data_IF_291137699851
#
_entry.id   IF_291137699851
#
_cell.length_a   1.000
_cell.length_b   1.000
_cell.length_c   1.000
_cell.angle_alpha   90.00
_cell.angle_beta   90.00
_cell.angle_gamma   90.00
#
_symmetry.space_group_name_H-M   'P 1'
#
loop_
_entity.id
_entity.type
_entity.pdbx_description
1 polymer ?
#
# COMPACT_ATOMS: atom_id res chain seq x y z
N UNK A 1 31.21 7.69 17.19
CA UNK A 1 31.04 6.72 16.50
C UNK A 1 29.69 5.99 16.79
N UNK A 2 28.61 6.34 15.37
CA UNK A 2 27.09 5.83 15.26
C UNK A 2 27.66 4.29 14.62
N UNK A 3 27.20 3.81 15.50
CA UNK A 3 26.97 2.03 14.76
C UNK A 3 25.68 2.31 13.90
N UNK A 4 26.12 2.74 12.68
CA UNK A 4 25.47 1.65 11.40
C UNK A 4 24.63 0.38 11.57
N UNK A 5 23.61 0.07 12.19
CA UNK A 5 22.81 -0.93 12.10
C UNK A 5 23.14 -1.81 10.50
N UNK A 6 23.51 -2.61 10.74
CA UNK A 6 23.80 -3.23 8.91
C UNK A 6 21.78 -3.49 9.11
N UNK A 7 21.73 -3.16 7.66
CA UNK A 7 20.49 -3.85 7.30
C UNK A 7 20.27 -5.25 7.82
N UNK A 8 18.94 -5.40 8.75
CA UNK A 8 18.28 -6.83 9.11
C UNK A 8 18.34 -7.74 7.73
N UNK A 9 19.19 -8.38 7.83
CA UNK A 9 18.85 -9.76 6.49
C UNK A 9 18.02 -10.30 7.14
N UNK A 10 16.66 -10.38 6.46
CA UNK A 10 16.03 -11.11 7.40
C UNK A 10 16.08 -12.93 7.03
N UNK A 11 15.95 -13.34 8.45
CA UNK A 11 16.52 -14.56 8.19
C UNK A 11 15.97 -15.46 7.09
N UNK A 12 14.92 -15.06 6.58
CA UNK A 12 14.16 -16.11 5.89
C UNK A 12 13.99 -15.69 4.30
N UNK A 13 14.60 -14.44 4.28
CA UNK A 13 14.40 -13.91 2.98
C UNK A 13 14.15 -14.61 1.72
N UNK A 14 14.90 -15.62 1.47
CA UNK A 14 14.56 -16.17 -0.17
C UNK A 14 13.55 -17.12 0.30
N UNK A 15 12.74 -17.40 0.99
CA UNK A 15 11.54 -18.03 1.42
C UNK A 15 10.68 -16.98 0.45
N UNK A 16 10.62 -16.06 1.62
CA UNK A 16 9.75 -14.25 1.63
C UNK A 16 9.32 -14.42 -0.20
N UNK A 17 10.51 -14.25 -0.50
CA UNK A 17 10.68 -13.45 -1.93
C UNK A 17 10.20 -14.31 -3.18
N UNK A 18 10.55 -15.52 -3.00
CA UNK A 18 9.50 -16.39 -3.40
C UNK A 18 7.99 -16.77 -3.73
N UNK A 19 7.90 -16.31 -2.48
CA UNK A 19 6.14 -16.46 -2.07
C UNK A 19 6.08 -15.47 -2.51
N UNK A 20 6.84 -13.91 -2.22
CA UNK A 20 6.18 -12.96 -3.30
C UNK A 20 5.89 -12.81 -4.42
N UNK A 21 7.03 -13.52 -5.26
CA UNK A 21 6.99 -13.86 -6.51
C UNK A 21 6.04 -14.72 -7.32
N UNK A 22 5.22 -15.96 -6.29
CA UNK A 22 4.64 -16.14 -6.48
C UNK A 22 2.95 -15.85 -6.37
N UNK A 23 3.20 -14.85 -5.61
CA UNK A 23 1.55 -14.11 -5.47
C UNK A 23 1.17 -13.18 -6.62
N UNK A 24 2.69 -12.70 -6.73
CA UNK A 24 2.25 -11.20 -7.80
C UNK A 24 1.78 -12.33 -9.30
N UNK A 25 2.46 -13.42 -9.57
CA UNK A 25 1.83 -14.25 -10.94
C UNK A 25 0.80 -14.88 -10.33
N UNK A 26 0.10 -15.19 -8.96
CA UNK A 26 -1.23 -15.42 -9.16
C UNK A 26 -2.22 -14.30 -9.38
N UNK A 27 -1.12 -12.84 -9.06
CA UNK A 27 -2.41 -11.95 -9.28
C UNK A 27 -2.52 -11.73 -10.66
N UNK A 28 -1.08 -11.10 -11.16
CA UNK A 28 -0.90 -10.60 -12.13
C UNK A 28 -1.76 -11.53 -13.55
N UNK A 29 -1.14 -12.82 -13.40
CA UNK A 29 -1.21 -14.20 -14.52
C UNK A 29 -2.44 -14.62 -14.63
N UNK A 30 -2.53 -15.68 -13.43
CA UNK A 30 -3.85 -16.11 -12.96
C UNK A 30 -5.32 -15.47 -12.38
N UNK A 31 -4.74 -14.29 -12.09
CA UNK A 31 -6.16 -13.00 -11.44
C UNK A 31 -6.73 -14.06 -10.37
N UNK A 32 -5.47 -14.99 -9.93
CA UNK A 32 -6.50 -15.80 -8.56
C UNK A 32 -6.04 -14.87 -7.23
N UNK A 33 -6.61 -13.77 -7.04
CA UNK A 33 -6.84 -13.16 -5.69
C UNK A 33 -6.63 -13.77 -4.29
N UNK A 34 -7.55 -14.62 -4.52
CA UNK A 34 -7.67 -15.55 -3.06
C UNK A 34 -6.22 -16.20 -3.08
N UNK A 35 -5.48 -16.68 -4.05
CA UNK A 35 -3.70 -17.20 -4.24
C UNK A 35 -2.96 -16.13 -3.59
N UNK A 36 -2.56 -14.90 -4.20
CA UNK A 36 -2.33 -13.77 -3.83
C UNK A 36 -2.32 -13.72 -2.57
N UNK A 37 -3.39 -13.77 -1.85
CA UNK A 37 -3.67 -12.93 -0.67
C UNK A 37 -2.81 -14.46 0.82
N UNK A 38 -3.36 -15.31 0.01
CA UNK A 38 -2.33 -16.47 0.83
C UNK A 38 -0.77 -17.04 0.69
N UNK A 39 -0.31 -16.55 -0.65
CA UNK A 39 0.74 -16.32 -0.29
C UNK A 39 1.93 -15.03 -0.01
N UNK A 40 0.80 -13.81 0.06
CA UNK A 40 1.18 -12.89 0.93
C UNK A 40 0.94 -13.01 2.41
N UNK A 41 0.02 -13.65 2.84
CA UNK A 41 -0.06 -13.75 4.31
C UNK A 41 1.52 -14.92 4.99
N UNK A 42 1.50 -16.00 4.36
CA UNK A 42 2.52 -16.66 4.46
C UNK A 42 3.84 -16.53 4.45
N UNK A 43 4.10 -15.31 3.59
CA UNK A 43 5.10 -13.96 3.38
C UNK A 43 5.35 -13.77 4.69
N UNK A 44 4.29 -12.77 5.07
CA UNK A 44 4.18 -12.02 6.12
C UNK A 44 4.64 -12.72 7.27
N UNK A 45 4.03 -13.78 7.72
CA UNK A 45 4.08 -14.43 9.00
C UNK A 45 5.64 -15.09 9.10
N UNK A 46 6.27 -15.89 7.99
CA UNK A 46 7.42 -15.68 8.02
C UNK A 46 8.12 -14.86 7.86
N UNK A 47 8.38 -13.84 7.41
CA UNK A 47 9.10 -12.68 7.30
C UNK A 47 9.03 -12.31 9.11
N UNK A 48 8.48 -12.29 9.67
CA UNK A 48 8.71 -12.07 11.39
C UNK A 48 9.21 -13.45 12.18
N UNK A 49 8.99 -14.45 11.27
CA UNK A 49 9.61 -15.58 12.34
C UNK A 49 10.84 -15.55 13.00
N UNK A 50 11.43 -15.39 14.19
CA UNK A 50 12.69 -15.11 14.80
C UNK A 50 13.19 -16.43 14.78
N UNK A 51 13.45 -17.51 13.97
CA UNK A 51 14.54 -18.26 13.65
C UNK A 51 14.60 -18.34 12.22
N UNK A 52 15.70 -18.84 11.35
CA UNK A 52 15.57 -19.79 9.95
C UNK A 52 14.67 -20.63 10.15
N UNK A 53 14.34 -20.35 8.94
CA UNK A 53 13.23 -22.12 9.32
C UNK A 53 14.42 -23.33 8.25
N UNK A 54 13.71 -24.27 8.58
CA UNK A 54 14.73 -25.42 8.37
C UNK A 54 13.88 -26.56 7.75
N UNK A 55 12.54 -26.55 7.75
CA UNK A 55 11.61 -27.28 7.12
C UNK A 55 10.16 -26.67 6.95
N UNK A 56 9.64 -27.19 5.62
CA UNK A 56 8.26 -26.89 5.32
C UNK A 56 7.06 -27.18 6.76
N UNK A 57 7.73 -28.33 6.70
CA UNK A 57 7.14 -29.14 8.18
C UNK A 57 6.87 -27.86 9.64
N UNK A 58 8.13 -27.71 9.60
CA UNK A 58 8.46 -26.16 10.73
C UNK A 58 7.39 -25.53 10.44
N UNK A 59 7.95 -24.54 8.83
CA UNK A 59 7.19 -23.37 8.33
C UNK A 59 5.22 -23.73 8.67
N UNK A 60 4.77 -24.69 8.47
CA UNK A 60 3.27 -25.45 8.26
C UNK A 60 2.45 -25.11 9.65
N UNK A 61 3.67 -24.95 10.86
CA UNK A 61 3.15 -24.37 11.78
C UNK A 61 2.70 -23.43 12.20
N UNK A 62 3.21 -22.20 11.43
CA UNK A 62 2.89 -20.74 11.40
C UNK A 62 1.58 -20.78 10.27
N UNK A 63 0.35 -20.15 10.95
CA UNK A 63 -0.67 -19.76 10.52
C UNK A 63 -0.65 -19.17 9.20
N UNK A 64 -1.44 -19.23 8.00
CA UNK A 64 -1.36 -19.23 6.89
C UNK A 64 -0.30 -20.02 5.99
N UNK A 65 0.27 -21.09 6.69
CA UNK A 65 0.75 -21.81 5.75
C UNK A 65 1.02 -22.99 5.48
N UNK A 66 -0.17 -23.52 4.86
CA UNK A 66 -0.52 -24.80 4.31
C UNK A 66 0.07 -25.78 3.20
N UNK A 67 -0.12 -26.89 3.56
CA UNK A 67 0.62 -28.01 2.85
C UNK A 67 1.75 -27.69 1.64
N UNK A 68 0.56 -26.98 0.54
CA UNK A 68 1.13 -26.73 -0.28
C UNK A 68 2.40 -25.85 -0.44
N UNK A 69 2.26 -24.74 0.64
CA UNK A 69 3.82 -23.61 0.66
C UNK A 69 4.58 -24.89 1.73
N UNK A 70 4.49 -25.59 2.50
CA UNK A 70 5.47 -26.45 3.30
C UNK A 70 6.08 -27.22 2.20
N UNK A 71 5.55 -27.84 1.04
CA UNK A 71 6.68 -28.23 0.17
C UNK A 71 7.19 -27.55 -0.76
N UNK A 72 6.61 -26.28 -1.21
CA UNK A 72 7.29 -25.64 -1.56
C UNK A 72 9.14 -24.98 -1.27
N UNK A 73 8.34 -24.98 0.28
CA UNK A 73 9.58 -24.52 1.39
C UNK A 73 10.71 -25.45 1.54
N UNK A 74 10.10 -26.54 1.33
CA UNK A 74 11.26 -27.53 2.17
C UNK A 74 12.08 -27.84 -0.32
N UNK A 75 11.12 -27.64 -1.14
CA UNK A 75 11.84 -28.09 -2.68
C UNK A 75 12.96 -26.65 -2.38
N UNK A 76 12.58 -25.45 -2.40
CA UNK A 76 13.63 -24.00 -2.04
C UNK A 76 14.70 -24.52 -1.12
N UNK A 77 14.54 -24.90 -0.25
CA UNK A 77 15.94 -25.52 1.08
C UNK A 77 16.71 -26.42 0.33
N UNK A 78 16.12 -27.51 -0.39
CA UNK A 78 16.77 -28.72 -0.98
C UNK A 78 17.61 -28.33 -2.06
N UNK A 79 17.15 -27.36 -2.94
CA UNK A 79 17.70 -27.47 -4.27
C UNK A 79 18.29 -25.69 -4.24
N UNK A 80 17.51 -24.90 -3.37
CA UNK A 80 18.19 -23.52 -3.90
C UNK A 80 16.99 -22.70 -4.59
N UNK A 81 16.10 -23.34 -5.46
CA UNK A 81 15.07 -23.19 -6.09
C UNK A 81 13.93 -23.72 -6.41
N UNK A 82 12.92 -23.41 -6.89
CA UNK A 82 11.59 -23.56 -7.33
C UNK A 82 11.12 -23.80 -8.56
N UNK A 83 11.36 -25.22 -9.10
CA UNK A 83 10.92 -25.72 -10.41
C UNK A 83 9.52 -24.91 -11.27
N UNK A 84 8.79 -24.68 -9.70
CA UNK A 84 7.14 -23.69 -10.75
C UNK A 84 7.61 -22.34 -11.67
N UNK A 85 8.90 -21.91 -10.17
CA UNK A 85 8.77 -20.43 -10.74
C UNK A 85 10.22 -20.09 -12.14
N UNK A 86 10.93 -21.03 -11.77
CA UNK A 86 12.02 -21.01 -13.26
C UNK A 86 11.46 -21.34 -14.28
N UNK A 87 10.14 -22.18 -14.36
CA UNK A 87 8.79 -22.53 -15.44
C UNK A 87 7.99 -20.81 -16.02
N UNK A 88 7.87 -20.54 -15.10
CA UNK A 88 7.16 -19.25 -14.44
C UNK A 88 8.11 -17.75 -15.44
N UNK A 89 9.19 -17.77 -15.18
CA UNK A 89 10.29 -16.92 -15.26
C UNK A 89 10.87 -17.67 -17.19
N UNK A 90 10.57 -18.74 -17.37
CA UNK A 90 10.73 -18.84 -18.78
C UNK A 90 9.80 -18.28 -19.78
N UNK A 91 8.52 -18.30 -19.25
CA UNK A 91 7.09 -17.81 -20.34
C UNK A 91 7.33 -16.77 -20.35
N UNK A 92 7.60 -16.35 -21.86
CA UNK A 92 7.32 -15.36 -21.98
C UNK A 92 5.73 -14.28 -21.94
N UNK A 93 5.03 -14.86 -21.60
CA UNK A 93 3.27 -14.67 -21.60
C UNK A 93 3.51 -13.77 -20.18
N UNK A 94 4.04 -14.62 -19.15
CA UNK A 94 4.38 -14.37 -17.58
C UNK A 94 4.78 -12.99 -17.26
N UNK A 95 6.33 -13.54 -17.88
CA UNK A 95 7.28 -12.51 -17.69
C UNK A 95 6.39 -10.84 -18.50
N UNK A 96 6.28 -10.83 -19.36
CA UNK A 96 5.33 -9.40 -20.02
C UNK A 96 4.58 -9.03 -19.28
N UNK A 97 3.51 -9.83 -19.21
CA UNK A 97 2.66 -9.36 -18.44
C UNK A 97 2.56 -8.74 -16.79
N UNK A 98 3.60 -9.64 -16.29
CA UNK A 98 4.11 -9.20 -15.02
C UNK A 98 5.08 -8.10 -14.78
N UNK A 99 5.33 -7.69 -16.29
CA UNK A 99 6.25 -6.46 -16.74
C UNK A 99 5.64 -5.25 -16.72
N UNK A 100 4.31 -5.55 -17.28
CA UNK A 100 3.52 -4.48 -17.89
C UNK A 100 2.73 -4.16 -16.66
N UNK A 101 2.21 -4.90 -15.57
CA UNK A 101 1.89 -4.33 -14.52
C UNK A 101 2.32 -3.90 -13.23
N UNK A 102 3.58 -3.29 -13.52
CA UNK A 102 4.27 -2.82 -12.88
C UNK A 102 4.54 -0.85 -13.13
N UNK A 103 3.76 -0.76 -14.16
CA UNK A 103 3.40 0.76 -14.77
C UNK A 103 2.04 1.19 -13.95
N UNK A 104 2.11 1.59 -12.94
CA UNK A 104 0.97 2.56 -12.26
C UNK A 104 -0.46 2.64 -13.24
N UNK A 105 -1.82 2.00 -12.65
CA UNK A 105 -2.95 2.14 -14.10
C UNK A 105 -2.71 0.50 -15.12
N UNK A 106 -2.06 0.14 -14.91
CA UNK A 106 -1.93 -1.15 -16.01
C UNK A 106 -2.21 -2.04 -14.99
N UNK A 107 -3.40 -2.52 -14.82
CA UNK A 107 -3.82 -4.19 -14.19
C UNK A 107 -3.36 -5.44 -15.11
N UNK A 108 -3.78 -6.34 -14.53
CA UNK A 108 -3.55 -7.72 -15.11
C UNK A 108 -4.30 -7.77 -16.55
N UNK A 109 -5.82 -7.58 -16.37
CA UNK A 109 -6.89 -7.62 -17.55
C UNK A 109 -5.42 -6.64 -18.69
N UNK A 110 -5.50 -4.89 -18.13
CA UNK A 110 -5.07 -4.44 -19.38
C UNK A 110 -3.81 -5.05 -19.76
N UNK A 111 -2.77 -5.15 -18.55
CA UNK A 111 -1.59 -5.88 -18.78
C UNK A 111 -1.26 -7.53 -20.15
N UNK A 112 -2.63 -7.90 -20.02
CA UNK A 112 -2.90 -9.26 -20.89
C UNK A 112 -3.37 -8.94 -22.29
N UNK A 113 -4.48 -7.74 -22.05
CA UNK A 113 -4.70 -7.14 -23.40
C UNK A 113 -3.72 -6.53 -24.36
N UNK A 114 -2.77 -5.78 -23.60
CA UNK A 114 -1.42 -5.35 -24.23
C UNK A 114 -0.77 -6.60 -24.89
N UNK A 115 -0.53 -7.44 -24.20
CA UNK A 115 -0.08 -8.48 -24.84
C UNK A 115 -0.48 -9.69 -26.10
N UNK A 116 -1.73 -9.50 -25.77
CA UNK A 116 -2.64 -9.90 -26.82
C UNK A 116 -2.36 -9.19 -28.32
N UNK A 117 -2.05 -7.78 -27.84
CA UNK A 117 -1.63 -6.60 -29.09
C UNK A 117 -0.09 -6.56 -29.47
N UNK A 118 0.48 -7.26 -29.21
CA UNK A 118 2.07 -7.26 -29.68
C UNK A 118 3.05 -6.89 -28.36
N UNK A 119 2.32 -5.71 -27.28
CA UNK A 119 3.50 -4.93 -26.32
C UNK A 119 4.01 -6.39 -25.20
N UNK A 120 5.42 -5.89 -25.31
CA UNK A 120 6.00 -6.82 -24.44
C UNK A 120 6.62 -6.08 -23.60
N UNK A 121 7.56 -4.64 -23.44
CA UNK A 121 8.32 -4.20 -22.77
C UNK A 121 8.10 -2.64 -22.81
N UNK A 122 8.17 -1.43 -22.48
CA UNK A 122 8.29 -0.38 -22.12
C UNK A 122 8.09 0.55 -23.18
N UNK A 123 9.03 -0.03 -24.21
CA UNK A 123 9.45 0.98 -25.39
C UNK A 123 8.39 0.38 -26.27
N UNK A 124 7.22 -0.53 -26.41
CA UNK A 124 6.42 -0.84 -26.94
C UNK A 124 4.91 -0.02 -26.39
N UNK A 125 5.13 0.04 -25.20
CA UNK A 125 4.18 1.02 -24.61
C UNK A 125 4.13 2.35 -24.90
N UNK A 126 5.69 2.62 -25.49
CA UNK A 126 5.80 3.85 -25.58
C UNK A 126 5.22 4.64 -27.11
N UNK A 127 5.51 3.14 -27.68
CA UNK A 127 4.61 3.55 -29.30
C UNK A 127 3.60 3.23 -29.24
N UNK A 128 2.70 3.00 -28.55
CA UNK A 128 1.44 3.32 -28.47
C UNK A 128 0.41 4.10 -27.49
N UNK A 129 1.37 5.06 -26.60
CA UNK A 129 1.11 5.72 -26.01
C UNK A 129 -0.26 6.51 -25.86
N UNK A 130 -0.95 7.00 -27.24
CA UNK A 130 -2.16 7.28 -27.38
C UNK A 130 -3.01 6.00 -27.34
N UNK A 131 -2.82 5.31 -27.36
CA UNK A 131 -3.89 3.94 -26.60
C UNK A 131 -4.26 3.68 -25.41
N UNK A 132 -2.94 4.57 -24.47
CA UNK A 132 -2.84 4.36 -23.12
C UNK A 132 -3.99 5.56 -22.28
N UNK A 133 -4.80 5.32 -21.26
CA UNK A 133 -5.57 6.05 -20.55
C UNK A 133 -4.69 7.36 -19.71
N UNK A 134 -5.39 8.34 -19.28
CA UNK A 134 -4.03 9.29 -18.95
C UNK A 134 -3.69 8.78 -17.34
N UNK A 135 -4.24 7.94 -16.34
CA UNK A 135 -2.79 7.36 -15.17
C UNK A 135 -2.55 6.75 -15.95
N UNK A 136 -2.33 5.26 -17.16
CA UNK A 136 -1.33 4.87 -17.87
C UNK A 136 -0.36 5.44 -18.18
N UNK A 137 -0.28 6.53 -19.01
CA UNK A 137 0.06 7.67 -19.76
C UNK A 137 1.36 8.49 -18.69
N UNK A 138 0.54 8.52 -17.38
CA UNK A 138 1.57 9.36 -16.68
C UNK A 138 2.07 8.18 -15.39
N UNK A 139 2.19 6.56 -15.36
CA UNK A 139 2.53 5.70 -15.16
C UNK A 139 3.68 5.53 -15.68
N UNK A 140 3.58 5.62 -17.25
CA UNK A 140 4.34 5.14 -18.32
C UNK A 140 5.84 6.26 -18.14
N UNK A 141 5.34 7.66 -18.06
CA UNK A 141 6.16 8.71 -18.26
C UNK A 141 6.91 8.86 -16.55
N UNK A 142 6.39 8.46 -15.52
CA UNK A 142 7.29 8.01 -14.25
C UNK A 142 7.68 6.72 -13.81
N UNK A 143 7.47 5.59 -14.65
CA UNK A 143 7.61 4.43 -14.41
C UNK A 143 8.99 4.23 -13.53
N UNK A 144 10.13 4.62 -14.11
CA UNK A 144 11.30 4.57 -13.27
C UNK A 144 11.51 5.17 -11.83
N UNK A 145 11.29 6.33 -11.76
CA UNK A 145 11.06 7.37 -10.67
C UNK A 145 10.14 6.80 -9.49
N UNK A 146 9.21 5.81 -10.23
CA UNK A 146 7.61 5.62 -8.98
C UNK A 146 8.52 3.84 -8.57
N UNK A 147 9.15 3.56 -9.29
CA UNK A 147 10.22 2.28 -8.45
C UNK A 147 11.01 2.52 -7.29
N UNK A 148 11.57 4.18 -7.53
CA UNK A 148 12.28 4.41 -6.15
C UNK A 148 11.93 4.85 -5.07
N UNK A 149 12.54 4.36 -3.91
CA UNK A 149 12.01 4.60 -2.56
C UNK A 149 12.33 5.66 -2.01
N UNK A 150 10.93 6.25 -1.51
CA UNK A 150 11.50 7.78 -0.76
C UNK A 150 12.43 7.47 0.44
N UNK A 151 13.39 8.09 0.39
CA UNK A 151 14.36 8.31 2.22
C UNK A 151 13.37 8.94 3.39
N UNK A 152 13.49 8.42 4.27
CA UNK A 152 12.88 9.03 5.71
C UNK A 152 12.86 10.59 5.70
N UNK A 153 14.18 10.86 5.62
CA UNK A 153 14.24 12.12 5.58
C UNK A 153 13.59 13.20 4.48
N UNK A 154 13.62 12.92 3.67
CA UNK A 154 13.12 13.09 2.54
C UNK A 154 11.27 13.77 2.65
N UNK A 155 10.57 12.12 3.26
CA UNK A 155 9.41 12.29 3.71
C UNK A 155 9.35 13.79 5.08
N UNK A 156 9.87 13.77 5.55
CA UNK A 156 10.03 14.91 6.54
C UNK A 156 10.16 15.86 6.08
N UNK A 157 10.93 16.46 4.79
CA UNK A 157 10.45 17.53 4.31
C UNK A 157 9.29 17.96 3.61
N UNK A 158 8.95 16.98 2.51
CA UNK A 158 7.11 17.05 2.44
C UNK A 158 6.20 17.21 3.80
N UNK A 159 6.60 16.31 4.47
CA UNK A 159 5.71 16.67 5.56
C UNK A 159 5.17 18.38 6.23
N UNK A 160 6.86 18.90 6.37
CA UNK A 160 6.70 20.11 7.41
C UNK A 160 6.47 20.99 5.83
N UNK A 161 6.49 20.52 4.73
CA UNK A 161 6.07 21.99 3.44
C UNK A 161 3.75 21.49 3.46
N UNK A 162 3.74 19.97 3.34
CA UNK A 162 2.58 19.73 3.22
C UNK A 162 1.88 20.12 4.55
N UNK A 163 2.12 20.41 5.61
CA UNK A 163 1.92 20.94 6.98
C UNK A 163 1.41 22.29 7.30
N UNK A 164 2.63 23.18 6.49
CA UNK A 164 2.45 24.34 6.31
C UNK A 164 1.49 24.63 5.82
N UNK A 165 1.76 24.29 3.87
CA UNK A 165 0.64 24.88 2.98
C UNK A 165 -0.87 24.65 3.37
N UNK A 166 -1.23 23.36 4.22
CA UNK A 166 -2.58 23.37 4.61
C UNK A 166 -3.04 24.46 5.66
N UNK A 167 -2.08 25.00 6.67
CA UNK A 167 -2.55 25.90 7.69
C UNK A 167 -2.22 27.24 6.92
N UNK A 168 -1.91 27.37 5.02
CA UNK A 168 -1.83 28.68 4.79
C UNK A 168 -3.45 28.56 3.93
N UNK A 169 -4.18 27.45 3.71
CA UNK A 169 -5.31 26.89 3.18
C UNK A 169 -6.60 27.52 3.71
N UNK A 170 -6.37 26.75 5.02
CA UNK A 170 -7.38 26.74 6.27
C UNK A 170 -6.94 26.20 7.72
N UNK A 171 -6.57 26.94 8.62
CA UNK A 171 -5.43 26.42 9.96
C UNK A 171 -6.57 25.55 10.49
N UNK A 172 -8.01 25.33 10.11
CA UNK A 172 -8.86 24.14 10.63
C UNK A 172 -8.84 22.80 10.16
N UNK A 173 -7.88 22.85 9.22
CA UNK A 173 -7.35 21.53 8.42
C UNK A 173 -6.17 20.89 8.92
N UNK A 174 -6.85 19.42 9.79
CA UNK A 174 -5.60 18.44 10.28
C UNK A 174 -5.35 17.66 9.29
N UNK A 175 -4.06 17.68 8.90
CA UNK A 175 -3.37 16.32 8.08
C UNK A 175 -2.61 15.75 8.98
N UNK A 176 -2.69 14.31 8.93
CA UNK A 176 -1.55 13.07 8.97
C UNK A 176 -0.96 12.05 8.05
N UNK A 177 -0.01 12.37 7.97
CA UNK A 177 0.99 11.14 7.09
C UNK A 177 0.75 10.17 7.12
N UNK A 178 0.12 8.96 6.86
CA UNK A 178 -0.20 7.80 7.56
C UNK A 178 0.99 6.74 6.34
N UNK A 179 0.50 5.72 5.81
CA UNK A 179 1.33 5.03 5.46
C UNK A 179 2.39 4.04 6.28
N UNK A 180 3.50 3.86 5.27
CA UNK A 180 5.05 3.16 5.99
C UNK A 180 5.52 4.74 6.64
N UNK A 181 5.50 5.66 6.32
CA UNK A 181 5.63 6.72 7.34
C UNK A 181 5.81 6.88 8.67
N UNK A 182 4.34 6.17 8.93
CA UNK A 182 3.70 6.46 10.27
C UNK A 182 3.62 4.94 10.95
N UNK A 183 4.64 4.09 10.36
CA UNK A 183 5.30 2.58 10.92
C UNK A 183 5.80 3.38 11.43
N UNK A 184 6.95 3.66 11.46
CA UNK A 184 8.15 4.27 11.02
C UNK A 184 9.32 3.77 10.38
N UNK A 185 8.61 3.83 9.12
CA UNK A 185 10.23 2.79 8.00
C UNK A 185 10.90 4.06 7.47
N UNK A 186 12.06 3.02 7.34
CA UNK A 186 13.26 4.25 7.06
C UNK A 186 13.34 4.72 5.31
N UNK A 187 12.44 4.28 4.96
CA UNK A 187 11.76 4.51 3.75
C UNK A 187 10.39 4.16 3.20
N UNK A 188 10.11 4.82 2.65
CA UNK A 188 8.27 5.15 2.06
C UNK A 188 8.38 4.72 0.56
N UNK A 189 7.08 4.17 -0.46
CA UNK A 189 7.08 3.49 -1.43
C UNK A 189 6.41 5.17 -2.07
N UNK A 190 5.46 5.92 -1.14
CA UNK A 190 4.25 6.69 -1.62
C UNK A 190 4.11 8.08 -0.13
N UNK A 191 3.47 8.99 -0.30
CA UNK A 191 2.80 9.31 0.41
C UNK A 191 1.47 9.93 0.67
N UNK A 192 1.17 9.07 2.05
CA UNK A 192 0.06 9.08 2.42
C UNK A 192 -0.72 10.26 3.31
N UNK A 193 -1.86 10.61 2.84
CA UNK A 193 -1.97 11.71 3.80
C UNK A 193 -3.46 11.74 4.12
N UNK A 194 -3.96 11.48 5.10
CA UNK A 194 -5.15 11.34 5.75
C UNK A 194 -5.30 13.27 6.04
N UNK A 195 -6.59 13.47 5.43
CA UNK A 195 -7.07 14.67 5.88
C UNK A 195 -8.22 14.91 6.77
N UNK A 196 -8.63 15.75 7.52
CA UNK A 196 -10.11 16.23 7.87
C UNK A 196 -10.06 17.71 8.05
N UNK A 197 -11.05 18.29 8.20
CA UNK A 197 -12.14 19.17 8.73
C UNK A 197 -13.18 19.29 9.18
N UNK A 198 -13.21 20.42 10.28
CA UNK A 198 -14.74 20.42 10.79
C UNK A 198 -15.57 20.30 10.00
N UNK A 199 -15.93 21.25 8.94
CA UNK A 199 -17.02 21.19 8.15
C UNK A 199 -17.74 19.71 7.67
N UNK A 200 -16.61 18.69 7.84
CA UNK A 200 -16.97 17.62 7.10
C UNK A 200 -17.03 16.21 8.04
N UNK A 201 -18.32 15.83 8.49
CA UNK A 201 -18.57 14.70 9.54
C UNK A 201 -19.63 13.87 9.14
N UNK A 202 -19.52 12.89 9.57
CA UNK A 202 -20.65 11.54 9.18
C UNK A 202 -22.04 11.85 9.05
N UNK A 203 -22.15 13.31 9.89
CA UNK A 203 -23.63 13.89 9.48
C UNK A 203 -23.89 15.01 8.37
N UNK A 204 -23.01 15.12 7.81
CA UNK A 204 -22.75 16.49 6.80
C UNK A 204 -22.37 15.89 5.56
N UNK A 205 -23.21 16.41 4.30
CA UNK A 205 -23.19 15.77 2.87
C UNK A 205 -21.54 15.99 2.53
N UNK A 206 -21.38 15.40 1.39
CA UNK A 206 -20.09 15.59 0.92
C UNK A 206 -19.45 16.98 0.33
N UNK A 207 -18.42 17.14 1.40
CA UNK A 207 -17.76 18.75 0.45
C UNK A 207 -16.32 18.63 0.10
N UNK A 208 -16.94 18.18 -1.87
CA UNK A 208 -15.90 18.18 -2.47
C UNK A 208 -14.57 19.56 -2.69
N UNK A 209 -15.34 20.58 -2.07
CA UNK A 209 -14.70 21.61 -2.21
C UNK A 209 -13.73 21.46 -1.46
N UNK A 210 -13.35 20.74 0.27
CA UNK A 210 -12.57 20.98 1.18
C UNK A 210 -11.52 19.58 0.34
N UNK A 211 -11.28 18.76 -0.10
CA UNK A 211 -10.30 18.25 -1.00
C UNK A 211 -9.54 18.87 -2.28
N UNK A 212 -10.46 19.51 -2.79
CA UNK A 212 -10.60 20.65 -4.10
C UNK A 212 -9.48 21.36 -3.87
N UNK A 213 -9.56 22.12 -2.94
CA UNK A 213 -9.02 23.43 -2.43
C UNK A 213 -7.93 23.10 -2.03
N UNK A 214 -7.58 22.13 -1.36
CA UNK A 214 -6.09 21.24 -0.74
C UNK A 214 -5.23 20.93 -1.82
N UNK A 215 -5.78 20.44 -3.17
CA UNK A 215 -5.29 19.81 -4.35
C UNK A 215 -4.55 20.93 -4.80
N UNK A 216 -5.90 22.22 -5.34
CA UNK A 216 -5.63 23.01 -6.34
C UNK A 216 -4.37 24.20 -5.85
N UNK A 217 -4.30 24.16 -4.08
CA UNK A 217 -2.79 24.99 -3.46
C UNK A 217 -1.88 24.38 -3.90
N UNK A 218 -1.84 22.90 -3.46
CA UNK A 218 -0.57 22.46 -4.06
C UNK A 218 -0.13 22.43 -5.30
N UNK A 219 -1.05 22.08 -6.33
CA UNK A 219 -1.13 22.20 -7.66
C UNK A 219 -0.24 23.66 -7.64
N UNK A 220 -0.98 24.76 -7.72
CA UNK A 220 -0.50 26.50 -7.71
C UNK A 220 1.24 26.57 -7.55
N UNK A 221 1.42 25.75 -6.42
CA UNK A 221 2.67 26.08 -5.73
C UNK A 221 4.14 25.23 -6.33
N UNK A 222 3.21 24.16 -7.33
CA UNK A 222 3.95 22.99 -8.54
C UNK A 222 4.45 22.23 -6.90
N UNK A 223 3.69 21.72 -6.26
CA UNK A 223 4.37 20.72 -5.54
C UNK A 223 3.36 19.82 -5.62
N UNK A 224 2.44 19.63 -6.41
CA UNK A 224 1.46 18.51 -6.72
C UNK A 224 1.91 18.79 -8.43
N UNK A 225 2.20 18.07 -9.65
CA UNK A 225 2.87 18.02 -10.81
C UNK A 225 2.14 17.35 -11.67
N UNK A 226 0.89 15.72 -11.06
CA UNK A 226 0.55 15.00 -12.31
C UNK A 226 -0.98 14.73 -11.51
N UNK A 227 -1.98 14.19 -11.94
CA UNK A 227 -3.29 14.01 -11.54
C UNK A 227 -3.53 12.51 -12.07
N UNK A 228 -4.01 11.59 -10.98
CA UNK A 228 -3.70 10.20 -11.90
C UNK A 228 -5.64 10.28 -11.57
N UNK A 229 -6.19 10.61 -10.44
CA UNK A 229 -7.36 11.20 -10.17
C UNK A 229 -8.01 11.64 -9.13
N UNK A 230 -9.27 12.31 -9.02
CA UNK A 230 -9.45 13.31 -8.23
C UNK A 230 -11.65 12.79 -7.98
N UNK A 231 -11.51 12.60 -6.65
CA UNK A 231 -12.89 12.42 -6.18
C UNK A 231 -13.51 13.38 -5.68
N UNK A 232 -14.56 13.37 -4.46
CA UNK A 232 -14.77 14.33 -3.59
C UNK A 232 -13.82 14.21 -2.32
N UNK A 233 -13.43 13.04 -2.24
CA UNK A 233 -13.13 12.18 -0.62
C UNK A 233 -11.69 11.51 -1.53
N UNK A 234 -11.50 11.61 -2.28
CA UNK A 234 -9.80 10.99 -2.46
C UNK A 234 -8.93 11.35 -3.67
N UNK A 235 -7.66 12.02 -3.64
CA UNK A 235 -7.16 12.46 -4.53
C UNK A 235 -5.90 11.47 -4.99
N UNK A 236 -5.39 10.82 -6.38
CA UNK A 236 -4.13 10.18 -6.01
C UNK A 236 -3.43 10.70 -7.31
N UNK A 237 -2.04 11.06 -7.03
CA UNK A 237 -1.40 12.18 -8.23
C UNK A 237 0.17 12.19 -7.86
N UNK A 238 1.09 13.35 -8.39
CA UNK A 238 2.33 13.08 -8.84
C UNK A 238 2.69 14.61 -7.50
N UNK A 239 3.45 14.26 -7.15
CA UNK A 239 4.05 15.52 -6.24
C UNK A 239 5.85 15.30 -6.39
N UNK A 240 6.59 16.89 -6.33
CA UNK A 240 7.94 16.45 -6.76
C UNK A 240 8.40 17.61 -5.60
N UNK A 241 9.15 17.51 -4.68
CA UNK A 241 9.93 18.47 -4.21
C UNK A 241 10.57 19.47 -4.84
N UNK A 242 10.41 20.89 -4.97
CA UNK A 242 11.27 21.86 -5.35
C UNK A 242 12.67 21.91 -5.31
N UNK A 243 13.39 22.13 -6.20
CA UNK A 243 14.93 22.25 -5.98
C UNK A 243 15.47 22.93 -5.06
N UNK A 244 16.10 23.39 -4.15
CA UNK A 244 16.70 24.28 -3.49
C UNK A 244 17.87 24.56 -4.28
N UNK A 245 18.86 25.94 -4.15
CA UNK A 245 20.25 26.22 -4.59
C UNK A 245 20.97 25.63 -4.46
N UNK A 246 20.82 24.73 -3.49
CA UNK A 246 22.17 24.14 -2.94
C UNK A 246 21.92 22.66 -3.08
N UNK A 247 20.88 22.06 -3.71
CA UNK A 247 20.84 20.86 -4.14
C UNK A 247 21.72 20.33 -5.07
N UNK A 248 22.47 19.63 -5.67
CA UNK A 248 23.01 19.03 -6.70
C UNK A 248 22.01 18.60 -7.72
N UNK A 249 21.08 17.76 -7.75
CA UNK A 249 20.35 16.95 -8.24
C UNK A 249 18.59 17.27 -7.90
N UNK A 250 17.84 16.97 -9.00
CA UNK A 250 16.25 17.05 -8.95
C UNK A 250 15.85 15.61 -8.16
N UNK A 251 14.64 16.48 -7.22
CA UNK A 251 13.68 15.38 -6.72
C UNK A 251 13.22 14.59 -7.79
N UNK A 252 12.91 12.84 -7.53
CA UNK A 252 12.16 12.45 -8.18
C UNK A 252 10.95 12.66 -7.74
N UNK A 253 9.80 12.81 -9.14
CA UNK A 253 8.49 12.74 -9.00
C UNK A 253 7.93 11.54 -7.82
N UNK A 254 7.42 11.73 -7.18
CA UNK A 254 7.05 10.40 -6.18
C UNK A 254 5.23 10.79 -6.13
N UNK A 255 4.64 9.14 -5.71
CA UNK A 255 3.66 9.10 -5.88
C UNK A 255 2.87 9.95 -4.94
N UNK A 256 1.86 10.76 -4.52
CA UNK A 256 0.84 11.40 -3.16
C UNK A 256 -0.30 10.61 -3.53
N UNK A 257 -0.91 10.00 -2.38
CA UNK A 257 -2.68 9.61 -2.04
C UNK A 257 -3.00 10.88 -1.14
N UNK A 258 -4.14 11.48 -1.59
CA UNK A 258 -5.01 12.56 0.06
C UNK A 258 -6.19 12.03 0.24
N UNK A 259 -6.62 11.56 1.17
CA UNK A 259 -7.83 11.05 1.70
C UNK A 259 -8.53 12.48 2.62
N UNK A 260 -9.48 12.42 2.40
CA UNK A 260 -10.53 13.01 3.45
C UNK A 260 -11.78 12.22 4.16
N UNK A 261 -11.57 12.46 5.10
CA UNK A 261 -12.32 11.66 6.03
C UNK A 261 -13.21 12.55 6.76
N UNK A 262 -14.42 12.18 7.39
CA UNK A 262 -15.35 12.65 7.71
C UNK A 262 -14.65 13.00 9.69
N UNK A 263 -14.40 13.83 10.40
CA UNK A 263 -13.84 14.69 11.41
C UNK A 263 -13.80 13.37 12.39
N UNK A 264 -15.28 13.31 12.52
CA UNK A 264 -15.73 11.94 13.73
C UNK A 264 -15.15 11.26 13.57
N UNK A 265 -14.92 10.39 12.14
CA UNK A 265 -14.74 9.19 11.87
C UNK A 265 -12.82 8.87 11.89
N UNK A 266 -12.18 10.01 12.44
CA UNK A 266 -10.71 9.92 12.32
C UNK A 266 -9.84 8.49 12.89
N UNK A 267 -10.72 8.00 13.78
CA UNK A 267 -9.49 6.92 14.11
C UNK A 267 -9.72 5.87 13.48
N UNK A 268 -10.89 5.64 12.88
CA UNK A 268 -11.51 4.45 11.84
C UNK A 268 -10.73 4.95 10.43
N UNK A 269 -10.17 6.13 10.13
CA UNK A 269 -9.68 6.61 9.03
C UNK A 269 -7.86 6.13 9.20
N UNK A 270 -7.60 6.69 10.15
CA UNK A 270 -5.94 6.92 10.66
C UNK A 270 -5.68 5.49 10.98
N UNK A 271 -6.35 4.40 11.68
CA UNK A 271 -5.99 3.15 11.51
C UNK A 271 -5.80 2.65 10.00
N UNK A 272 -7.02 2.54 9.10
CA UNK A 272 -6.66 2.08 7.79
C UNK A 272 -5.65 2.52 7.32
N UNK A 273 -5.36 4.14 7.34
CA UNK A 273 -4.48 4.46 6.19
C UNK A 273 -3.06 4.61 6.89
N UNK A 274 -2.80 3.94 7.97
CA UNK A 274 -1.48 3.64 8.81
C UNK A 274 -1.37 2.18 7.76
N UNK A 275 -1.91 1.38 7.90
CA UNK A 275 -1.82 0.04 7.77
C UNK A 275 -0.96 -0.61 8.05
N UNK A 276 -0.05 -1.77 8.16
CA UNK A 276 0.37 -2.23 6.30
C UNK A 276 -1.25 -2.76 5.67
N UNK A 277 -1.71 -2.95 4.70
CA UNK A 277 -2.62 -3.55 4.09
C UNK A 277 -2.87 -5.47 4.35
N UNK A 278 -1.55 -5.93 4.83
CA UNK A 278 -2.04 -7.08 5.45
C UNK A 278 -2.43 -7.18 6.49
N UNK A 279 -1.50 -5.84 7.49
CA UNK A 279 -2.58 -5.67 8.94
C UNK A 279 -3.67 -5.27 8.78
N UNK A 280 -4.45 -4.70 8.37
CA UNK A 280 -5.71 -4.21 7.64
C UNK A 280 -6.54 -5.21 7.61
N UNK A 281 -6.48 -6.52 6.51
CA UNK A 281 -6.69 -7.36 6.35
C UNK A 281 -6.86 -8.73 7.45
N UNK A 282 -6.02 -8.76 8.47
CA UNK A 282 -5.94 -9.83 9.23
C UNK A 282 -6.75 -8.86 10.48
N UNK A 283 -6.62 -7.79 10.53
CA UNK A 283 -7.63 -7.10 11.40
C UNK A 283 -9.51 -7.06 11.06
N UNK A 284 -9.30 -6.58 9.86
CA UNK A 284 -11.07 -7.08 9.46
C UNK A 284 -11.28 -8.27 9.54
N UNK A 285 -10.59 -9.40 9.11
CA UNK A 285 -11.51 -10.49 9.23
C UNK A 285 -11.38 -10.86 10.77
N UNK A 286 -10.59 -11.08 11.63
CA UNK A 286 -10.67 -11.22 13.25
C UNK A 286 -11.77 -10.27 13.56
N UNK A 287 -12.07 -8.93 13.44
CA UNK A 287 -13.16 -8.36 13.46
C UNK A 287 -14.33 -9.21 12.90
N UNK A 288 -14.37 -9.79 12.23
CA UNK A 288 -15.35 -10.59 11.17
C UNK A 288 -15.92 -11.89 12.00
N UNK A 289 -14.84 -12.22 12.52
CA UNK A 289 -14.57 -13.62 13.88
C UNK A 289 -15.38 -13.48 14.98
N UNK A 290 -15.07 -11.84 15.57
CA UNK A 290 -15.33 -11.55 16.62
C UNK A 290 -17.11 -11.15 16.51
N UNK A 291 -18.38 -11.04 15.51
CA UNK A 291 -18.73 -10.49 15.28
C UNK A 291 -18.96 -8.68 14.71
N UNK A 292 -17.88 -8.27 14.25
CA UNK A 292 -18.03 -7.00 13.71
C UNK A 292 -17.81 -6.50 12.34
N UNK A 293 -17.73 -5.97 12.04
CA UNK A 293 -17.36 -5.24 10.74
C UNK A 293 -16.17 -3.75 10.36
N UNK A 294 -15.44 -4.07 10.55
CA UNK A 294 -14.59 -2.63 10.34
C UNK A 294 -13.94 -2.51 8.67
N UNK A 295 -14.26 -1.45 8.58
CA UNK A 295 -13.78 0.13 7.39
C UNK A 295 -12.57 1.30 8.09
N UNK A 296 -13.09 1.95 6.79
CA UNK A 296 -11.92 3.63 7.42
C UNK A 296 -12.80 4.37 8.22
N UNK A 297 -14.15 4.17 8.19
CA UNK A 297 -15.28 4.99 8.95
C UNK A 297 -15.64 4.48 10.21
N UNK A 298 -16.19 3.75 10.51
CA UNK A 298 -17.20 2.74 11.50
C UNK A 298 -16.39 1.53 11.69
N UNK A 299 -16.36 1.13 13.14
CA UNK A 299 -16.68 -1.00 13.10
C UNK A 299 -18.08 -0.57 13.70
N UNK A 300 -19.08 -1.27 13.18
CA UNK A 300 -20.39 -1.77 13.76
C UNK A 300 -20.48 -3.29 13.94
N UNK A 301 -21.30 -3.65 14.90
CA UNK A 301 -21.41 -5.21 15.33
C UNK A 301 -22.46 -5.70 14.02
N UNK A 302 -22.41 -7.02 14.03
CA UNK A 302 -23.07 -8.03 12.80
C UNK A 302 -23.86 -8.53 13.76
N UNK A 303 -25.00 -8.23 13.57
CA UNK A 303 -26.52 -9.22 14.03
C UNK A 303 -26.85 -10.76 13.78
N UNK A 304 -27.58 -11.23 13.98
CA UNK A 304 -27.43 -12.74 14.15
C UNK A 304 -27.71 -12.85 12.20
N UNK A 305 -28.38 -11.94 11.85
CA UNK A 305 -28.93 -12.04 10.13
C UNK A 305 -27.08 -12.18 9.32
N UNK A 306 -26.06 -11.18 10.11
CA UNK A 306 -25.32 -10.78 8.91
C UNK A 306 -25.15 -9.48 9.31
N UNK A 307 -26.20 -8.70 8.79
CA UNK A 307 -26.17 -7.18 8.93
C UNK A 307 -25.19 -6.27 9.96
N UNK A 308 -25.14 -5.51 9.29
CA UNK A 308 -24.11 -4.18 9.86
C UNK A 308 -25.31 -3.39 10.39
N UNK A 309 -25.15 -3.68 12.22
CA UNK A 309 -25.91 -2.99 13.08
C UNK A 309 -25.58 -1.58 12.65
N UNK A 310 -25.62 -0.17 13.78
CA UNK A 310 -25.28 1.32 13.93
C UNK A 310 -23.63 1.16 14.42
N UNK A 311 -22.73 2.13 14.01
CA UNK A 311 -21.67 2.45 14.86
C UNK A 311 -21.57 2.59 15.82
N UNK A 312 -20.17 1.43 16.45
CA UNK A 312 -19.73 2.00 17.86
C UNK A 312 -18.96 3.36 18.21
N UNK A 313 -19.06 3.97 19.16
CA UNK A 313 -18.21 5.38 19.52
C UNK A 313 -16.51 4.57 19.65
N UNK A 314 -15.91 5.97 19.04
CA UNK A 314 -14.59 5.56 19.34
C UNK A 314 -13.97 6.74 19.03
N UNK A 315 -13.53 6.71 20.38
CA UNK A 315 -12.79 8.12 20.99
C UNK A 315 -10.98 7.57 20.83
N UNK A 316 -10.68 6.89 20.43
CA UNK A 316 -8.65 5.62 20.32
C UNK A 316 -9.02 5.45 19.17
N UNK A 317 -7.91 5.03 18.87
CA UNK A 317 -7.58 3.73 17.84
C UNK A 317 -7.57 2.53 18.54
N UNK A 318 -7.23 2.63 20.25
CA UNK A 318 -7.47 1.45 21.28
C UNK A 318 -8.75 0.83 21.61
N UNK A 319 -9.58 1.83 21.25
CA UNK A 319 -11.23 1.41 21.14
C UNK A 319 -11.77 0.11 20.20
N UNK A 320 -11.12 0.48 18.92
CA UNK A 320 -10.81 -0.56 17.42
C UNK A 320 -10.37 -1.54 18.30
N UNK A 321 -8.89 -1.44 19.05
CA UNK A 321 -9.02 -2.98 19.19
C UNK A 321 -9.56 -3.65 20.27
N UNK A 322 -9.99 -2.80 21.25
CA UNK A 322 -11.02 -3.40 22.70
C UNK A 322 -11.97 -3.99 21.90
N UNK A 323 -12.49 -3.36 21.18
CA UNK A 323 -13.96 -4.38 20.92
C UNK A 323 -13.86 -5.84 20.12
N UNK A 324 -12.49 -5.65 19.46
CA UNK A 324 -12.35 -7.09 18.99
C UNK A 324 -11.38 -7.37 19.58
N UNK A 325 -11.12 -7.20 21.35
CA UNK A 325 -10.32 -8.01 21.92
C UNK A 325 -8.99 -8.74 22.24
N UNK A 326 -8.22 -7.56 21.04
CA UNK A 326 -6.75 -7.37 20.53
C UNK A 326 -6.27 -6.57 21.75
N UNK A 327 -5.23 -6.50 22.21
CA UNK A 327 -3.94 -6.09 22.76
C UNK A 327 -3.71 -4.97 21.39
N UNK A 328 -3.72 -3.91 22.34
CA UNK A 328 -3.26 -2.41 21.40
C UNK A 328 -1.80 -2.59 20.97
N UNK A 329 -1.39 -2.33 18.98
CA UNK A 329 -0.49 -2.36 18.75
C UNK A 329 -0.03 -0.86 18.18
N UNK A 330 0.65 -0.37 18.33
CA UNK A 330 1.91 1.08 17.90
C UNK A 330 1.59 0.50 16.47
N UNK A 331 1.75 1.76 15.63
CA UNK A 331 2.13 2.04 14.58
C UNK A 331 3.28 0.98 13.67
N UNK A 332 4.34 1.30 14.76
CA UNK A 332 5.64 0.63 14.34
C UNK A 332 5.75 -1.62 14.22
N UNK A 333 4.43 -1.88 14.95
CA UNK A 333 4.08 -3.22 15.20
C UNK A 333 3.19 -3.53 14.25
N UNK A 334 2.67 -2.74 13.20
CA UNK A 334 1.98 -2.98 12.46
C UNK A 334 2.04 -3.43 10.69
N UNK A 335 3.60 -3.30 10.54
CA UNK A 335 4.16 -3.56 9.50
C UNK A 335 4.59 -5.00 9.19
N UNK A 336 3.40 -5.96 8.74
CA UNK A 336 3.06 -7.10 8.49
C UNK A 336 3.22 -7.33 7.01
#
# INVERSE_FOLDING_TARGET
MSKRKAPQETLNEGITDFLIELANYERNVNRAIHKYNAYRKAASVIAKYPQKIKSGAEAKKLDGVGSKIAEKIDEFLTTGKLRKLEKIRSDDTSSSINFLTRVTGIGPAAARKFYEEGVRNLEDLKKIEHKLNHHQQIGLKYFEEFEKRIPRAEMQIMETLILKELDVVDPEYIGTICGSYRRGAESSGDIDILLTHPDFTSQSEKQPKLLHAVVDHLESIGFVTDMLSKGDTKFMGVCQLQKDEEDEEEYFHRRIDIRLIPKDQYFCGVLYFTGSDIFNKNMRTHALEKGFTLNEYTIRPLGITGVAGEPLLVDSEKDIFEYIQWKYKEPKERSE
#
